data_IF_345541973562
#
_entry.id   IF_345541973562
#
_cell.length_a   1.000
_cell.length_b   1.000
_cell.length_c   1.000
_cell.angle_alpha   90.00
_cell.angle_beta   90.00
_cell.angle_gamma   90.00
#
_symmetry.space_group_name_H-M   'P 1'
#
loop_
_entity.id
_entity.type
_entity.pdbx_description
1 polymer ?
#
# COMPACT_ATOMS: atom_id res chain seq x y z
N UNK A 1 -11.98 -20.33 -31.53
CA UNK A 1 -12.42 -19.71 -32.21
C UNK A 1 -11.97 -18.21 -32.24
N UNK A 2 -11.47 -18.17 -33.81
CA UNK A 2 -10.68 -16.33 -33.82
C UNK A 2 -11.19 -15.36 -33.55
N UNK A 3 -12.92 -14.96 -33.71
CA UNK A 3 -13.60 -14.18 -33.22
C UNK A 3 -13.03 -13.72 -31.72
N UNK A 4 -13.25 -14.70 -30.93
CA UNK A 4 -12.78 -14.67 -29.35
C UNK A 4 -11.73 -14.07 -28.97
N UNK A 5 -10.33 -14.42 -29.77
CA UNK A 5 -8.98 -13.06 -29.93
C UNK A 5 -9.29 -11.94 -29.77
N UNK A 6 -10.65 -11.33 -30.81
CA UNK A 6 -10.88 -9.71 -30.52
C UNK A 6 -11.10 -9.08 -29.52
N UNK A 7 -11.81 -10.05 -28.94
CA UNK A 7 -12.70 -9.55 -27.99
C UNK A 7 -11.74 -9.85 -26.33
N UNK A 8 -11.06 -10.21 -26.43
CA UNK A 8 -9.96 -11.09 -25.40
C UNK A 8 -9.66 -9.55 -24.69
N UNK A 9 -9.70 -9.50 -23.32
CA UNK A 9 -9.27 -8.30 -22.54
C UNK A 9 -8.05 -8.89 -21.42
N UNK A 10 -7.12 -8.21 -21.69
CA UNK A 10 -5.78 -8.90 -20.99
C UNK A 10 -6.31 -9.34 -19.37
N UNK A 11 -6.15 -10.50 -18.79
CA UNK A 11 -6.48 -10.60 -17.49
C UNK A 11 -5.74 -10.05 -16.59
N UNK A 12 -5.89 -9.14 -15.70
CA UNK A 12 -5.07 -8.83 -14.37
C UNK A 12 -5.30 -9.72 -13.88
N UNK A 13 -4.27 -9.86 -12.83
CA UNK A 13 -3.63 -10.83 -11.64
C UNK A 13 -3.24 -9.98 -10.71
N UNK A 14 -4.19 -10.69 -9.79
CA UNK A 14 -4.07 -10.14 -8.15
C UNK A 14 -3.20 -11.39 -7.55
N UNK A 15 -2.23 -11.02 -6.89
CA UNK A 15 -1.51 -11.97 -5.82
C UNK A 15 -1.56 -11.39 -4.54
N UNK A 16 -1.35 -12.04 -3.71
CA UNK A 16 -1.49 -12.12 -1.93
C UNK A 16 -0.19 -11.58 -1.60
N UNK A 17 0.18 -10.49 -1.47
CA UNK A 17 1.95 -10.19 -0.63
C UNK A 17 2.02 -10.63 0.86
N UNK A 18 1.01 -10.40 1.86
CA UNK A 18 0.86 -10.46 3.14
C UNK A 18 -0.43 -10.35 3.71
N UNK A 19 -0.26 -11.47 4.58
CA UNK A 19 -2.11 -11.42 5.78
C UNK A 19 -1.28 -12.10 6.88
N UNK A 20 -1.20 -11.01 7.85
CA UNK A 20 -0.56 -11.12 9.09
C UNK A 20 -1.38 -10.49 9.92
N UNK A 21 -0.74 -11.28 11.23
CA UNK A 21 -0.95 -10.22 12.36
C UNK A 21 -0.14 -9.85 13.09
N UNK A 22 0.39 -8.93 13.52
CA UNK A 22 1.13 -8.57 14.37
C UNK A 22 1.69 -8.82 15.77
N UNK A 23 2.46 -9.25 16.12
CA UNK A 23 2.76 -9.85 17.19
C UNK A 23 3.64 -9.08 18.46
N UNK A 24 4.11 -8.23 17.41
CA UNK A 24 4.78 -7.05 18.35
C UNK A 24 4.71 -5.65 17.84
N UNK A 25 4.59 -4.63 18.22
CA UNK A 25 4.95 -3.27 17.77
C UNK A 25 5.83 -2.79 16.69
N UNK A 26 5.84 -2.54 15.34
CA UNK A 26 6.55 -2.24 14.42
C UNK A 26 6.54 -0.96 14.11
N UNK A 27 7.87 -0.21 13.34
CA UNK A 27 7.45 0.96 13.48
C UNK A 27 7.70 1.27 11.66
N UNK A 28 8.07 -0.18 11.09
CA UNK A 28 7.61 -0.31 9.47
C UNK A 28 7.85 -1.75 8.94
N UNK A 29 7.40 -1.74 8.22
CA UNK A 29 6.81 -3.02 7.30
C UNK A 29 7.45 -2.90 5.78
N UNK A 30 7.97 -3.90 5.18
CA UNK A 30 8.86 -3.87 3.91
C UNK A 30 8.13 -5.50 3.60
N UNK A 31 7.82 -5.10 2.14
CA UNK A 31 7.73 -6.50 1.37
C UNK A 31 8.68 -6.59 0.14
N UNK A 32 9.17 -7.86 -0.07
CA UNK A 32 9.94 -8.45 -0.85
C UNK A 32 9.52 -9.39 -2.05
N UNK A 33 8.86 -10.03 -1.42
CA UNK A 33 8.26 -11.11 -1.66
C UNK A 33 6.94 -11.35 -1.51
N UNK A 34 5.89 -12.32 -2.20
CA UNK A 34 4.59 -13.02 -1.89
C UNK A 34 4.50 -13.89 -0.71
N UNK A 35 3.07 -13.85 -0.52
CA UNK A 35 2.91 -14.82 0.23
C UNK A 35 3.52 -16.14 0.36
N UNK A 36 4.26 -16.79 -0.84
CA UNK A 36 4.57 -17.77 -1.27
C UNK A 36 6.49 -17.77 -1.14
N UNK A 37 6.66 -16.26 -0.57
CA UNK A 37 8.29 -16.30 -0.82
C UNK A 37 8.88 -16.08 -1.97
N UNK A 38 8.12 -15.78 -3.33
CA UNK A 38 8.47 -15.45 -4.46
C UNK A 38 8.11 -13.81 -4.47
N UNK A 39 9.03 -13.46 -5.42
CA UNK A 39 9.58 -12.21 -5.86
C UNK A 39 8.50 -11.88 -6.92
N UNK A 40 8.08 -10.32 -6.23
CA UNK A 40 7.38 -10.18 -7.48
C UNK A 40 7.32 -8.70 -7.92
N UNK A 41 6.71 -8.77 -9.06
CA UNK A 41 6.66 -7.33 -10.08
C UNK A 41 5.31 -6.92 -9.91
N UNK A 42 4.77 -5.99 -9.67
CA UNK A 42 3.51 -5.06 -9.56
C UNK A 42 3.51 -3.88 -9.98
N UNK A 43 2.39 -3.51 -11.10
CA UNK A 43 1.78 -2.33 -11.08
C UNK A 43 1.28 -1.59 -10.23
N UNK A 44 0.39 -2.00 -9.14
CA UNK A 44 -0.27 -1.70 -8.43
C UNK A 44 -0.20 -2.32 -7.15
N UNK A 45 -0.18 -1.53 -5.64
CA UNK A 45 0.05 -2.39 -4.89
C UNK A 45 -0.90 -1.66 -3.42
N UNK A 46 -1.99 -2.67 -2.88
CA UNK A 46 -2.90 -1.72 -1.80
C UNK A 46 -2.70 -2.59 -0.54
N UNK A 47 -2.27 -1.89 0.41
CA UNK A 47 -1.88 -2.27 1.71
C UNK A 47 -2.72 -2.23 2.77
N UNK A 48 -3.29 -2.73 3.36
CA UNK A 48 -4.33 -2.43 4.77
C UNK A 48 -3.64 -2.67 6.15
N UNK A 49 -3.56 -1.96 7.05
CA UNK A 49 -4.08 -2.21 8.43
C UNK A 49 -5.18 -1.98 9.05
N UNK A 50 -5.76 -3.06 9.61
CA UNK A 50 -6.77 -2.72 10.74
C UNK A 50 -6.51 -3.04 11.85
N UNK A 51 -6.75 -2.43 13.46
CA UNK A 51 -6.43 -1.96 14.43
C UNK A 51 -7.67 -2.23 14.96
N UNK A 52 -8.54 -3.33 15.45
CA UNK A 52 -9.45 -3.95 15.97
C UNK A 52 -9.85 -2.73 17.57
N UNK A 53 -8.75 -2.43 17.97
CA UNK A 53 -9.13 -1.69 19.39
C UNK A 53 -8.92 -0.10 19.16
N UNK A 54 -9.08 0.13 17.75
CA UNK A 54 -8.61 1.64 17.32
C UNK A 54 -7.51 2.26 17.41
N UNK A 55 -6.45 3.22 17.18
CA UNK A 55 -5.61 3.46 17.71
C UNK A 55 -6.36 5.00 18.01
N UNK A 56 -6.09 4.60 19.05
CA UNK A 56 -6.29 6.52 20.17
C UNK A 56 -4.93 7.16 19.70
N UNK A 57 -4.50 8.45 19.00
CA UNK A 57 -3.68 9.21 19.23
C UNK A 57 -4.78 11.10 19.17
N UNK A 58 -3.69 11.60 19.60
CA UNK A 58 -4.09 13.10 19.37
C UNK A 58 -3.51 13.65 18.41
N UNK A 59 -2.95 13.02 17.32
CA UNK A 59 -2.26 13.45 16.42
C UNK A 59 -2.47 12.78 15.45
N UNK A 60 -2.31 13.31 13.89
CA UNK A 60 -2.68 12.52 12.63
C UNK A 60 -1.50 11.37 12.39
N UNK A 61 -2.35 10.17 12.44
CA UNK A 61 -1.07 9.14 12.01
C UNK A 61 -0.40 9.45 11.03
N UNK A 62 1.46 9.64 10.72
CA UNK A 62 2.29 10.10 9.82
C UNK A 62 3.03 8.40 9.66
N UNK A 63 2.56 8.59 8.16
CA UNK A 63 2.58 6.90 7.49
C UNK A 63 3.49 7.87 6.24
N UNK A 64 4.12 6.87 5.66
CA UNK A 64 5.05 7.04 4.54
C UNK A 64 5.69 5.62 3.70
N UNK A 65 5.01 5.99 2.39
CA UNK A 65 5.04 4.72 1.86
C UNK A 65 6.45 4.93 0.88
N UNK A 66 7.42 3.64 1.02
CA UNK A 66 8.31 4.30 0.00
C UNK A 66 8.50 2.80 -1.31
N UNK A 67 8.84 2.43 -2.36
CA UNK A 67 8.64 1.59 -3.53
C UNK A 67 10.08 1.09 -3.50
N UNK A 68 10.49 0.86 -4.96
CA UNK A 68 11.54 0.33 -5.55
C UNK A 68 12.66 1.42 -5.23
N UNK A 69 12.64 2.49 -5.53
CA UNK A 69 13.19 3.26 -4.59
C UNK A 69 13.42 4.25 -3.52
N UNK A 70 13.81 4.45 -3.01
CA UNK A 70 13.92 5.30 -1.61
C UNK A 70 13.19 6.75 -2.07
N UNK A 71 13.47 7.27 -3.18
CA UNK A 71 13.39 8.75 -3.54
C UNK A 71 11.69 8.88 -3.92
N UNK A 72 11.28 7.94 -4.11
CA UNK A 72 9.23 7.17 -4.65
C UNK A 72 8.50 7.92 -3.39
N UNK A 73 8.84 8.15 -1.91
CA UNK A 73 8.40 8.16 -0.65
C UNK A 73 7.32 9.08 -1.08
N UNK A 74 6.07 8.75 -0.62
CA UNK A 74 4.77 9.34 -0.63
C UNK A 74 4.34 9.34 1.03
N UNK A 75 3.98 10.50 1.33
CA UNK A 75 3.58 11.17 2.83
C UNK A 75 2.06 10.63 2.75
N UNK A 76 1.32 10.45 3.74
CA UNK A 76 0.44 9.91 4.14
C UNK A 76 0.03 10.52 5.39
N UNK A 77 -1.55 11.53 6.09
CA UNK A 77 -1.90 11.81 7.03
C UNK A 77 -3.04 10.92 7.57
N UNK A 78 -2.74 10.41 8.70
CA UNK A 78 -4.59 9.22 8.34
C UNK A 78 -5.03 9.90 9.66
N UNK A 79 -6.54 9.97 9.80
CA UNK A 79 -7.14 10.62 10.66
C UNK A 79 -6.18 10.50 12.62
N UNK A 80 -6.69 11.17 13.19
CA UNK A 80 -7.01 11.05 14.43
C UNK A 80 -7.80 9.90 14.91
N UNK A 81 -7.31 8.72 15.78
CA UNK A 81 -8.62 7.76 16.75
C UNK A 81 -9.30 7.36 15.44
N UNK A 82 -8.44 6.16 14.16
CA UNK A 82 -8.80 5.65 13.24
C UNK A 82 -9.11 3.91 13.59
N UNK A 83 -9.11 3.56 12.84
CA UNK A 83 -9.25 1.71 13.32
C UNK A 83 -8.36 1.34 12.37
N UNK A 84 -7.48 1.89 11.78
CA UNK A 84 -6.13 1.61 10.55
C UNK A 84 -6.10 2.12 9.33
N UNK A 85 -5.28 1.85 8.69
CA UNK A 85 -5.09 2.59 7.20
C UNK A 85 -6.03 1.99 5.82
N UNK A 86 -5.99 2.50 4.77
CA UNK A 86 -5.38 1.46 3.67
C UNK A 86 -4.26 3.04 3.03
N UNK A 87 -3.77 1.81 1.95
CA UNK A 87 -2.84 2.98 1.05
C UNK A 87 -2.87 2.27 -0.57
N UNK A 88 -2.67 2.87 -1.28
CA UNK A 88 -3.15 2.57 -2.53
C UNK A 88 -2.15 3.09 -3.52
N UNK A 89 -1.16 2.34 -4.19
CA UNK A 89 0.11 2.78 -4.72
C UNK A 89 0.24 2.23 -5.93
N UNK A 90 0.09 2.88 -6.96
CA UNK A 90 0.44 2.52 -8.57
C UNK A 90 1.31 3.39 -9.47
N UNK A 91 2.44 2.73 -10.21
CA UNK A 91 2.86 3.50 -11.20
C UNK A 91 2.11 4.24 -12.60
N UNK A 92 2.31 5.05 -13.06
CA UNK A 92 1.81 5.66 -14.09
C UNK A 92 2.97 6.16 -15.44
N UNK A 93 3.23 5.33 -16.14
CA UNK A 93 4.80 5.51 -16.90
C UNK A 93 4.50 6.46 -18.21
N UNK A 94 3.30 6.75 -18.38
CA UNK A 94 2.94 7.59 -18.96
C UNK A 94 3.33 8.92 -18.31
N UNK A 95 3.35 9.40 -17.88
CA UNK A 95 4.23 10.38 -17.01
C UNK A 95 4.90 10.51 -16.02
N UNK A 96 5.49 9.14 -15.84
CA UNK A 96 6.55 8.86 -15.35
C UNK A 96 6.44 9.09 -13.28
N UNK A 97 5.37 8.18 -13.14
CA UNK A 97 4.85 9.13 -11.43
C UNK A 97 4.48 7.73 -11.50
N UNK A 98 4.30 7.96 -9.24
CA UNK A 98 3.94 7.09 -8.65
C UNK A 98 3.00 7.59 -8.10
N UNK A 99 1.52 7.22 -8.38
CA UNK A 99 0.84 7.95 -7.41
C UNK A 99 0.41 7.02 -5.96
N UNK A 100 0.69 7.77 -5.09
CA UNK A 100 -0.09 6.99 -3.20
C UNK A 100 -1.13 8.00 -3.09
N UNK A 101 -2.28 6.91 -2.89
CA UNK A 101 -3.43 7.41 -2.00
C UNK A 101 -3.89 6.49 -0.94
N UNK A 102 -3.99 7.51 0.13
CA UNK A 102 -4.33 6.82 1.56
C UNK A 102 -5.67 7.84 2.34
N UNK A 103 -5.84 6.72 3.12
CA UNK A 103 -7.33 7.14 3.78
C UNK A 103 -7.18 6.00 5.12
N UNK A 104 -7.62 6.80 6.52
CA UNK A 104 -8.55 6.01 7.04
C UNK A 104 -9.52 5.42 7.51
N UNK A 105 -9.74 4.35 8.15
CA UNK A 105 -10.74 3.82 8.91
C UNK A 105 -11.37 4.41 10.05
N UNK A 106 -12.53 5.04 9.81
CA UNK A 106 -13.13 5.13 10.94
C UNK A 106 -14.57 4.68 10.94
N UNK A 107 -14.76 3.82 11.89
CA UNK A 107 -15.82 3.19 12.39
C UNK A 107 -16.67 1.81 11.33
N UNK A 108 -15.43 1.74 10.82
CA UNK A 108 -16.08 0.93 9.10
C UNK A 108 -16.02 1.98 7.92
N UNK A 109 -16.16 2.82 8.09
CA UNK A 109 -16.03 3.56 6.80
C UNK A 109 -14.67 3.92 6.33
N UNK A 110 -14.43 4.21 5.22
CA UNK A 110 -13.11 5.14 4.59
C UNK A 110 -13.24 6.70 4.55
N UNK A 111 -12.19 6.93 5.47
CA UNK A 111 -12.22 8.64 5.55
C UNK A 111 -10.87 9.42 5.12
N UNK A 112 -10.97 10.60 4.90
CA UNK A 112 -9.68 11.63 4.59
C UNK A 112 -9.28 10.62 3.60
N UNK A 113 -9.49 10.51 2.51
CA UNK A 113 -8.87 9.99 1.07
C UNK A 113 -8.05 11.75 0.64
N UNK A 114 -6.41 10.62 0.60
CA UNK A 114 -5.40 11.78 -0.15
C UNK A 114 -4.50 11.37 -1.08
N UNK A 115 -4.62 11.77 -1.89
CA UNK A 115 -3.73 11.64 -3.37
C UNK A 115 -2.15 12.11 -3.10
N UNK A 116 -1.33 12.08 -3.34
CA UNK A 116 0.46 12.26 -3.39
C UNK A 116 1.18 11.60 -4.76
N UNK A 117 1.58 12.50 -5.59
CA UNK A 117 1.99 12.34 -6.72
C UNK A 117 3.42 12.25 -6.59
N UNK A 118 4.26 11.65 -7.22
CA UNK A 118 5.65 11.61 -6.90
C UNK A 118 6.20 11.62 -8.63
N UNK A 119 6.53 12.13 -8.96
CA UNK A 119 7.35 12.46 -9.80
C UNK A 119 8.71 12.12 -9.98
N UNK A 120 9.15 11.07 -10.72
CA UNK A 120 10.90 11.10 -11.07
C UNK A 120 11.50 10.18 -12.19
N UNK A 121 12.57 10.36 -12.40
CA UNK A 121 13.07 9.62 -13.67
C UNK A 121 13.10 8.00 -13.70
N UNK A 122 12.81 7.69 -12.37
CA UNK A 122 13.28 6.18 -12.10
C UNK A 122 11.60 5.12 -11.96
N UNK A 123 10.55 6.72 -12.14
CA UNK A 123 9.29 6.07 -11.58
C UNK A 123 8.44 5.50 -12.38
N UNK A 124 9.19 4.51 -13.71
CA UNK A 124 8.88 3.89 -14.54
C UNK A 124 8.68 2.17 -14.44
N UNK A 125 9.62 2.05 -13.10
CA UNK A 125 10.00 0.99 -12.95
C UNK A 125 8.55 0.14 -11.76
N UNK A 126 8.69 -0.95 -12.39
CA UNK A 126 7.27 -1.88 -10.96
C UNK A 126 7.56 -1.83 -10.15
N UNK A 127 6.55 -2.14 -9.11
CA UNK A 127 7.04 -2.75 -7.69
C UNK A 127 7.41 -3.61 -7.43
N UNK A 128 8.64 -3.87 -7.48
CA UNK A 128 9.37 -5.17 -6.44
C UNK A 128 9.64 -5.07 -5.38
N UNK A 129 9.74 -3.88 -4.71
CA UNK A 129 9.37 -3.75 -3.27
C UNK A 129 8.69 -2.49 -3.14
N UNK A 130 8.17 -2.50 -1.25
CA UNK A 130 7.07 -2.19 -1.01
C UNK A 130 7.32 -1.82 0.35
N UNK A 131 7.18 -0.74 0.98
CA UNK A 131 7.56 -0.67 2.59
C UNK A 131 6.14 1.09 3.25
N UNK A 132 5.71 0.96 3.98
CA UNK A 132 5.36 1.43 4.92
C UNK A 132 5.81 1.79 6.37
N UNK A 133 6.29 2.97 6.87
CA UNK A 133 6.95 3.02 8.08
C UNK A 133 6.26 4.02 8.77
N UNK A 134 6.06 4.43 9.93
CA UNK A 134 4.98 5.15 10.52
C UNK A 134 6.06 6.09 11.67
N UNK A 135 5.53 7.44 11.33
CA UNK A 135 6.61 8.55 12.17
C UNK A 135 6.36 8.39 13.46
N UNK A 136 5.20 8.88 13.79
CA UNK A 136 4.99 9.86 15.13
C UNK A 136 3.98 8.12 16.34
N UNK A 137 3.54 7.22 15.43
CA UNK A 137 2.68 5.99 15.65
C UNK A 137 3.28 4.98 15.50
N UNK A 138 3.60 3.59 16.46
CA UNK A 138 4.11 2.32 15.40
C UNK A 138 2.99 1.56 15.00
N UNK A 139 2.97 0.85 14.21
CA UNK A 139 2.03 -0.07 14.30
C UNK A 139 1.82 -1.06 15.28
N UNK A 140 0.68 -0.81 15.99
CA UNK A 140 0.39 -1.82 17.13
C UNK A 140 0.60 -3.05 16.95
N UNK A 141 0.66 -4.23 18.18
CA UNK A 141 0.70 -5.65 18.09
C UNK A 141 -1.22 -5.97 18.03
N UNK A 142 -1.42 -6.90 17.10
CA UNK A 142 -2.51 -7.20 16.82
C UNK A 142 -3.02 -6.54 15.93
N UNK A 143 -2.46 -5.96 15.18
CA UNK A 143 -2.72 -4.87 14.03
C UNK A 143 -2.55 -6.34 12.61
N UNK A 144 -3.88 -6.16 12.09
CA UNK A 144 -4.03 -7.38 10.74
C UNK A 144 -3.32 -6.34 9.53
N UNK A 145 -2.55 -6.81 8.98
CA UNK A 145 -1.97 -6.86 7.66
C UNK A 145 -2.21 -7.46 6.57
N UNK A 146 -2.80 -6.57 5.72
CA UNK A 146 -3.16 -7.52 4.75
C UNK A 146 -2.39 -6.97 3.30
N UNK A 147 -1.58 -7.27 2.21
CA UNK A 147 -1.26 -6.60 1.41
C UNK A 147 -1.20 -7.40 -0.11
N UNK A 148 -1.87 -6.73 -1.09
CA UNK A 148 -2.05 -7.54 -2.66
C UNK A 148 -1.71 -6.37 -3.39
N UNK A 149 -1.20 -7.44 -4.77
CA UNK A 149 -0.41 -6.85 -5.89
C UNK A 149 -0.98 -7.09 -6.82
N UNK A 150 -1.60 -5.83 -8.12
CA UNK A 150 -1.76 -6.45 -9.17
C UNK A 150 -0.50 -6.11 -10.16
N UNK A 151 0.01 -7.89 -10.88
CA UNK A 151 0.69 -8.23 -11.48
C UNK A 151 1.32 -7.16 -12.54
N UNK A 152 2.70 -6.49 -12.91
CA UNK A 152 2.42 -5.98 -14.13
C UNK A 152 2.27 -6.85 -15.57
#
# INVERSE_FOLDING_TARGET
MAEMALFKVPREEWIKIADTTLKEEVASLEFTTDINGNPFECKRIIFQCVVSSGLKNTESWKLYVYSTDIDTRGNAYIAKNCYGCMLDSDVIPSIKCVRHRAGGYSAGDMSSWQEVLKYGFYITANFTRYGVYAQNYNFPVNARIRVWGLKA
#
